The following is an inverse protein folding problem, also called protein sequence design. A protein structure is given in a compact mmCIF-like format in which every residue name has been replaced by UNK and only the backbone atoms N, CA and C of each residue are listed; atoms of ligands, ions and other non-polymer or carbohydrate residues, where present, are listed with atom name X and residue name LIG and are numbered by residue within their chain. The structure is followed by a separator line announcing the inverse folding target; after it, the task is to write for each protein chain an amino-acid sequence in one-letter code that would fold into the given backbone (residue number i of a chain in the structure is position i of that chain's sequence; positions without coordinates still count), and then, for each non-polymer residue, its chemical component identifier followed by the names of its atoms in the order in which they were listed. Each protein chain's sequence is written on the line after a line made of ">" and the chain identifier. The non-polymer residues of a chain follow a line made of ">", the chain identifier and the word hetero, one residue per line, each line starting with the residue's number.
data_IF_067205252925
#
_entry.id   IF_067205252925
#
_cell.length_a   1.000
_cell.length_b   1.000
_cell.length_c   1.000
_cell.angle_alpha   90.00
_cell.angle_beta   90.00
_cell.angle_gamma   90.00
#
_symmetry.space_group_name_H-M   'P 1'
#
loop_
_entity.id
_entity.type
_entity.pdbx_description
1 polymer ?
#
# COMPACT_ATOMS: atom_id res chain seq x y z
N UNK A 1 -3.46 4.13 -16.82
CA UNK A 1 -2.43 4.04 -15.77
C UNK A 1 -3.36 3.92 -14.44
N UNK A 2 -2.52 3.73 -13.37
CA UNK A 2 -3.06 3.43 -11.99
C UNK A 2 -3.46 4.83 -11.29
N UNK A 3 -2.27 5.45 -12.00
CA UNK A 3 -2.63 7.16 -11.17
C UNK A 3 -3.21 7.86 -12.14
N UNK A 4 -4.24 8.81 -11.87
CA UNK A 4 -5.05 9.70 -12.13
C UNK A 4 -4.22 10.66 -12.74
N UNK A 5 -4.86 11.41 -13.81
CA UNK A 5 -3.89 12.88 -14.31
C UNK A 5 -3.87 13.25 -13.79
N UNK A 6 -2.56 14.42 -13.15
CA UNK A 6 -2.65 15.60 -12.12
C UNK A 6 -1.19 15.50 -12.09
N UNK A 7 -1.08 16.19 -10.68
CA UNK A 7 0.00 17.00 -9.91
C UNK A 7 0.42 16.38 -8.45
N UNK A 8 1.12 15.58 -8.25
CA UNK A 8 1.06 15.01 -6.96
C UNK A 8 2.53 15.28 -5.95
N UNK A 9 2.26 15.57 -4.88
CA UNK A 9 3.47 15.42 -3.58
C UNK A 9 3.78 14.57 -3.69
N UNK A 10 5.03 14.68 -3.19
CA UNK A 10 6.31 13.20 -2.89
C UNK A 10 5.04 12.28 -1.92
N UNK A 11 4.45 12.74 -0.71
CA UNK A 11 3.99 11.42 -0.04
C UNK A 11 2.72 11.04 -0.47
N UNK A 12 1.57 11.88 -1.59
CA UNK A 12 0.58 11.02 -1.75
C UNK A 12 1.12 10.41 -3.31
N UNK A 13 2.15 10.77 -3.93
CA UNK A 13 2.79 10.06 -4.64
C UNK A 13 3.05 8.56 -4.06
N UNK A 14 3.76 8.64 -3.11
CA UNK A 14 4.57 7.56 -2.30
C UNK A 14 3.57 6.41 -1.90
N UNK A 15 2.11 7.33 -1.09
CA UNK A 15 0.76 6.01 -1.13
C UNK A 15 0.60 5.59 -1.57
N UNK A 16 0.04 6.49 -2.76
CA UNK A 16 -0.49 5.47 -4.17
C UNK A 16 0.55 4.54 -4.85
N UNK A 17 2.14 4.52 -5.04
CA UNK A 17 3.14 3.53 -5.00
C UNK A 17 2.49 2.31 -4.69
N UNK A 18 2.32 1.88 -2.85
CA UNK A 18 1.63 1.10 -2.29
C UNK A 18 0.41 0.12 -2.69
N UNK A 19 -0.28 1.38 -3.48
CA UNK A 19 -1.77 0.57 -3.51
C UNK A 19 -1.31 -0.78 -4.51
N UNK A 20 -0.19 -0.53 -5.35
CA UNK A 20 0.06 -1.68 -6.11
C UNK A 20 1.44 -1.57 -6.25
N UNK A 21 2.22 -2.44 -5.31
CA UNK A 21 3.38 -2.47 -4.78
C UNK A 21 4.36 -3.14 -6.42
N UNK A 22 5.27 -2.92 -6.72
CA UNK A 22 5.28 -3.38 -7.95
C UNK A 22 4.87 -3.91 -9.50
N UNK A 23 3.60 -2.69 -9.43
CA UNK A 23 2.87 -2.98 -10.99
C UNK A 23 3.75 -2.44 -11.68
N UNK A 24 3.60 -3.02 -13.08
CA UNK A 24 4.64 -2.08 -14.42
C UNK A 24 3.92 -0.93 -14.40
N UNK A 25 3.54 -0.11 -13.92
CA UNK A 25 3.50 1.34 -14.32
C UNK A 25 4.58 2.16 -13.56
N UNK A 26 4.15 1.67 -11.93
CA UNK A 26 5.39 2.03 -11.68
C UNK A 26 6.98 1.36 -11.63
N UNK A 27 7.10 0.53 -12.06
CA UNK A 27 8.41 -0.27 -11.97
C UNK A 27 9.26 0.15 -13.06
N UNK A 28 8.56 0.61 -14.66
CA UNK A 28 9.34 0.73 -15.40
C UNK A 28 9.63 1.72 -16.07
N UNK A 29 10.86 1.96 -16.71
CA UNK A 29 11.38 3.12 -17.34
C UNK A 29 10.86 4.24 -18.11
N UNK A 30 10.34 3.44 -19.47
CA UNK A 30 10.09 3.65 -20.56
C UNK A 30 8.55 4.63 -20.68
N UNK A 31 7.98 4.66 -19.43
CA UNK A 31 6.78 5.18 -19.35
C UNK A 31 7.07 6.75 -18.63
N UNK A 32 8.23 6.73 -17.94
CA UNK A 32 8.60 8.44 -17.14
C UNK A 32 9.90 8.78 -17.94
N UNK A 33 9.44 10.47 -17.38
CA UNK A 33 10.81 11.56 -17.62
C UNK A 33 11.44 11.97 -16.07
N UNK A 34 12.48 12.26 -16.39
CA UNK A 34 13.26 12.30 -15.01
C UNK A 34 14.02 13.60 -15.18
N UNK A 35 13.88 14.75 -14.70
CA UNK A 35 15.23 15.34 -14.51
C UNK A 35 16.35 15.42 -14.53
N UNK A 36 17.03 15.56 -15.53
CA UNK A 36 18.40 15.24 -15.56
C UNK A 36 19.46 16.15 -14.39
N UNK A 37 18.98 16.83 -13.97
CA UNK A 37 19.96 17.84 -13.24
C UNK A 37 19.41 17.07 -11.20
N UNK A 38 18.50 16.57 -11.53
CA UNK A 38 18.27 15.54 -9.99
C UNK A 38 19.13 14.25 -9.82
N UNK A 39 19.26 13.46 -10.98
CA UNK A 39 20.09 12.58 -11.31
C UNK A 39 21.25 12.45 -11.16
N UNK A 40 22.14 14.15 -11.87
CA UNK A 40 23.47 13.68 -11.53
C UNK A 40 23.71 14.45 -9.83
N UNK A 41 22.76 15.57 -9.41
CA UNK A 41 22.99 15.97 -8.09
C UNK A 41 22.72 14.64 -6.82
N UNK A 42 22.29 14.03 -7.45
CA UNK A 42 22.18 12.94 -6.29
C UNK A 42 22.69 11.70 -6.74
N UNK A 43 23.82 11.75 -7.64
CA UNK A 43 24.33 10.52 -8.08
C UNK A 43 23.70 8.99 -8.42
N UNK A 44 22.17 9.09 -8.87
CA UNK A 44 21.14 8.15 -9.21
C UNK A 44 21.67 7.18 -9.96
N UNK A 45 22.08 6.50 -9.61
CA UNK A 45 22.23 5.26 -10.80
C UNK A 45 21.54 4.01 -10.71
N UNK A 46 21.83 2.88 -11.76
CA UNK A 46 21.63 1.56 -11.77
C UNK A 46 22.53 0.87 -10.51
N UNK A 47 21.70 -0.30 -10.54
CA UNK A 47 22.69 -0.70 -9.22
C UNK A 47 22.95 -2.04 -9.93
N UNK A 48 23.97 -2.84 -9.76
CA UNK A 48 24.73 -4.49 -10.34
C UNK A 48 24.06 -5.12 -9.35
N UNK A 49 23.40 -4.95 -8.31
CA UNK A 49 23.19 -6.05 -7.30
C UNK A 49 21.92 -6.99 -7.88
N UNK A 50 21.00 -6.25 -8.50
CA UNK A 50 19.74 -7.04 -9.38
C UNK A 50 19.73 -7.18 -10.94
N UNK A 51 19.36 -8.25 -11.45
CA UNK A 51 19.02 -8.91 -12.55
C UNK A 51 17.83 -8.48 -13.36
N UNK A 52 16.74 -8.21 -12.35
CA UNK A 52 15.27 -7.99 -12.22
C UNK A 52 15.25 -7.11 -11.85
N UNK A 53 14.48 -6.19 -11.55
CA UNK A 53 13.58 -5.00 -11.19
C UNK A 53 13.95 -3.84 -11.05
N UNK A 54 16.06 -3.57 -11.25
CA UNK A 54 16.78 -2.60 -11.47
C UNK A 54 15.68 -1.26 -11.68
N UNK A 55 15.02 -1.07 -12.72
CA UNK A 55 14.36 -0.25 -13.15
C UNK A 55 13.66 0.66 -11.91
N UNK A 56 12.89 -0.72 -10.98
CA UNK A 56 12.11 -0.07 -9.94
C UNK A 56 13.04 0.59 -8.43
N UNK A 57 14.47 -0.10 -8.52
CA UNK A 57 15.06 0.60 -7.63
C UNK A 57 15.42 1.93 -7.88
N UNK A 58 15.95 2.24 -9.23
CA UNK A 58 16.41 3.19 -9.67
C UNK A 58 14.96 4.48 -9.77
N UNK A 59 13.63 3.71 -9.73
CA UNK A 59 12.56 4.89 -9.06
C UNK A 59 12.44 4.91 -8.17
N UNK A 60 12.86 4.30 -7.06
CA UNK A 60 12.97 4.14 -5.68
C UNK A 60 14.19 5.46 -5.04
N UNK A 61 15.11 5.16 -5.78
CA UNK A 61 16.43 5.99 -5.47
C UNK A 61 15.66 7.80 -5.88
N UNK A 62 14.96 7.82 -7.25
CA UNK A 62 14.50 9.08 -7.50
C UNK A 62 13.56 9.38 -6.70
N UNK A 63 12.20 8.81 -6.45
CA UNK A 63 11.02 9.28 -5.36
C UNK A 63 11.93 9.85 -4.18
N UNK A 64 12.81 9.51 -3.43
CA UNK A 64 13.59 9.84 -2.30
C UNK A 64 13.87 11.37 -2.65
N UNK A 65 14.06 11.87 -3.49
CA UNK A 65 14.78 13.58 -3.68
C UNK A 65 13.96 14.29 -4.77
N UNK A 66 12.90 13.73 -5.41
CA UNK A 66 11.73 14.57 -6.14
C UNK A 66 10.86 14.58 -5.23
N UNK A 67 10.33 16.36 -5.43
CA UNK A 67 8.79 16.97 -4.28
C UNK A 67 7.99 16.49 -5.43
N UNK A 68 7.87 16.87 -6.40
CA UNK A 68 6.29 16.76 -7.35
C UNK A 68 6.72 15.49 -8.01
N UNK A 69 5.58 14.98 -8.72
CA UNK A 69 4.85 13.88 -9.66
C UNK A 69 4.11 14.60 -10.31
N UNK A 70 4.27 14.59 -11.91
CA UNK A 70 3.11 14.48 -12.46
C UNK A 70 2.74 13.25 -13.49
N UNK A 71 1.36 13.01 -13.47
CA UNK A 71 1.00 12.08 -14.08
C UNK A 71 -0.34 12.37 -15.34
N UNK A 72 0.26 11.66 -17.04
CA UNK A 72 -0.62 12.31 -17.98
C UNK A 72 -1.64 11.10 -18.36
N UNK A 73 -1.88 11.16 -19.13
CA UNK A 73 -2.78 10.13 -19.92
C UNK A 73 -2.52 10.07 -21.35
N UNK A 74 -1.91 11.10 -21.86
CA UNK A 74 -1.30 10.66 -23.21
C UNK A 74 -0.65 9.65 -23.33
N UNK A 75 -0.81 8.16 -24.03
CA UNK A 75 0.16 7.19 -24.30
C UNK A 75 1.60 7.84 -25.13
N UNK A 76 2.57 7.92 -24.63
CA UNK A 76 4.01 8.74 -25.04
C UNK A 76 5.00 6.88 -25.72
N UNK A 77 4.72 6.35 -25.29
CA UNK A 77 5.24 4.66 -25.80
C UNK A 77 4.66 3.37 -26.06
N UNK A 78 5.11 2.60 -27.22
CA UNK A 78 4.64 1.70 -27.95
C UNK A 78 5.38 0.92 -27.53
N UNK A 79 4.74 -0.61 -26.60
CA UNK A 79 5.44 -1.80 -26.07
C UNK A 79 5.64 -3.01 -26.80
N UNK A 80 6.90 -2.73 -27.45
CA UNK A 80 6.46 -4.47 -28.18
C UNK A 80 6.70 -5.27 -27.79
N UNK A 81 5.77 -6.12 -27.75
CA UNK A 81 6.22 -7.73 -27.06
C UNK A 81 6.98 -8.74 -27.78
N UNK A 82 7.99 -8.87 -27.00
CA UNK A 82 9.10 -9.35 -27.36
C UNK A 82 8.90 -11.24 -26.60
N UNK A 83 8.86 -12.09 -27.35
CA UNK A 83 8.58 -13.53 -26.75
C UNK A 83 10.19 -14.02 -25.94
N UNK A 84 10.93 -13.22 -26.95
CA UNK A 84 12.54 -14.18 -26.57
C UNK A 84 12.78 -13.31 -25.19
N UNK A 85 12.52 -12.18 -24.67
CA UNK A 85 12.87 -10.93 -23.43
C UNK A 85 12.79 -12.24 -22.05
N UNK A 86 14.16 -11.69 -21.53
CA UNK A 86 14.59 -12.01 -20.20
C UNK A 86 13.39 -12.29 -19.18
N UNK A 87 12.25 -11.33 -19.69
CA UNK A 87 11.08 -11.58 -18.97
C UNK A 87 10.31 -12.80 -18.51
N UNK A 88 10.48 -13.39 -20.13
CA UNK A 88 10.07 -14.89 -20.42
C UNK A 88 10.29 -15.71 -20.18
N UNK A 89 12.02 -15.56 -20.45
CA UNK A 89 12.82 -17.06 -20.41
C UNK A 89 13.60 -17.00 -19.19
N UNK A 90 13.53 -16.17 -18.35
CA UNK A 90 14.56 -16.50 -17.52
C UNK A 90 14.20 -16.36 -15.84
N UNK A 91 12.80 -16.61 -15.66
CA UNK A 91 12.38 -16.54 -13.86
C UNK A 91 11.98 -17.75 -14.00
N UNK A 92 12.84 -18.45 -12.79
CA UNK A 92 12.29 -19.46 -12.37
C UNK A 92 12.02 -18.94 -10.75
N UNK A 93 11.12 -19.92 -10.19
CA UNK A 93 10.34 -19.77 -8.95
C UNK A 93 11.61 -19.20 -7.50
N UNK A 94 12.62 -20.02 -7.12
CA UNK A 94 13.44 -19.60 -6.62
C UNK A 94 14.22 -17.98 -6.98
N UNK A 95 14.30 -17.75 -7.86
CA UNK A 95 15.34 -16.30 -8.01
C UNK A 95 13.87 -14.99 -8.16
N UNK A 96 12.80 -15.51 -8.43
CA UNK A 96 11.52 -14.99 -8.27
C UNK A 96 11.07 -14.07 -6.75
N UNK A 97 11.27 -15.58 -5.99
CA UNK A 97 11.10 -14.58 -4.62
C UNK A 97 12.33 -14.08 -4.20
N UNK A 98 13.83 -14.30 -4.08
CA UNK A 98 15.09 -13.56 -3.68
C UNK A 98 14.95 -11.92 -4.36
N UNK A 99 14.08 -12.01 -5.44
CA UNK A 99 14.14 -10.63 -6.01
C UNK A 99 13.32 -10.37 -5.66
N UNK A 100 12.45 -10.46 -5.16
CA UNK A 100 10.86 -10.57 -4.27
C UNK A 100 11.11 -9.52 -2.52
N UNK A 101 11.91 -10.46 -2.26
CA UNK A 101 13.15 -10.15 -0.95
C UNK A 101 13.92 -8.96 -0.81
N UNK A 102 14.35 -8.61 -2.17
CA UNK A 102 15.56 -7.40 -2.29
C UNK A 102 14.56 -6.19 -2.46
N UNK A 103 13.28 -6.47 -3.38
CA UNK A 103 12.45 -5.61 -3.75
C UNK A 103 11.99 -4.80 -2.48
N UNK A 104 11.62 -5.64 -1.29
CA UNK A 104 10.97 -5.46 -0.31
C UNK A 104 11.90 -4.38 0.38
N UNK A 105 12.85 -4.89 0.86
CA UNK A 105 14.42 -3.94 1.51
C UNK A 105 14.27 -2.67 0.74
N UNK A 106 14.26 -2.83 -0.52
CA UNK A 106 14.10 -1.24 -1.02
C UNK A 106 13.30 -0.65 -0.74
N UNK A 107 12.15 -1.10 -0.77
CA UNK A 107 10.77 -0.59 -0.28
C UNK A 107 10.93 -0.20 1.36
N UNK A 108 11.36 -0.78 2.23
CA UNK A 108 11.21 -0.35 3.98
C UNK A 108 12.51 0.48 3.61
N UNK A 109 13.31 0.59 2.83
CA UNK A 109 14.69 1.85 2.65
C UNK A 109 13.49 3.25 2.52
N UNK A 110 12.91 3.28 1.49
CA UNK A 110 12.28 4.35 0.65
C UNK A 110 11.43 5.21 2.06
N UNK A 111 10.26 3.87 2.22
CA UNK A 111 9.59 4.81 3.34
C UNK A 111 10.08 5.00 4.83
N UNK A 112 11.67 3.90 5.45
CA UNK A 112 12.13 4.89 5.98
C UNK A 112 12.66 5.76 6.21
N UNK A 113 13.38 6.40 4.61
CA UNK A 113 14.04 7.52 4.81
C UNK A 113 12.88 8.57 4.47
N UNK A 114 11.41 8.05 3.83
CA UNK A 114 10.67 9.17 4.04
C UNK A 114 9.44 9.17 5.12
N UNK A 115 10.09 8.76 6.44
CA UNK A 115 9.46 8.49 7.97
C UNK A 115 7.96 7.87 7.30
N UNK A 116 7.49 7.60 6.42
CA UNK A 116 6.38 6.42 6.33
C UNK A 116 6.10 5.12 6.63
N UNK A 117 7.14 4.54 7.21
CA UNK A 117 7.18 3.29 7.19
C UNK A 117 5.97 2.57 7.75
N UNK A 118 5.80 3.04 8.99
CA UNK A 118 4.75 2.65 9.51
C UNK A 118 3.27 2.61 9.10
N UNK A 119 3.02 3.98 8.25
CA UNK A 119 1.88 3.72 7.48
C UNK A 119 1.55 2.54 6.62
N UNK A 120 2.53 2.50 5.87
CA UNK A 120 2.95 1.54 4.82
C UNK A 120 3.26 -0.19 4.97
N UNK A 121 3.70 -0.31 6.29
CA UNK A 121 4.30 -1.26 6.57
C UNK A 121 2.59 -2.68 6.80
N UNK A 122 1.82 -2.64 6.66
CA UNK A 122 0.42 -3.20 6.45
C UNK A 122 0.80 -3.89 4.80
N UNK A 123 0.82 -3.20 4.40
CA UNK A 123 0.98 -3.27 2.34
C UNK A 123 2.17 -3.69 2.30
N UNK A 124 3.26 -3.38 2.69
CA UNK A 124 4.70 -4.08 2.45
C UNK A 124 4.83 -5.74 2.89
N UNK A 125 4.11 -5.80 4.52
CA UNK A 125 3.91 -7.12 4.79
C UNK A 125 2.97 -8.01 3.80
N UNK A 126 2.10 -7.75 3.63
CA UNK A 126 1.21 -8.33 2.51
C UNK A 126 1.76 -8.56 1.26
N UNK A 127 2.62 -7.40 0.74
CA UNK A 127 3.35 -8.14 -0.51
C UNK A 127 4.34 -8.97 -0.21
N UNK A 128 5.24 -8.90 0.61
CA UNK A 128 6.09 -10.05 0.80
C UNK A 128 5.26 -11.60 1.08
N UNK A 129 4.27 -11.72 1.54
CA UNK A 129 3.27 -12.86 2.16
C UNK A 129 2.64 -13.59 0.80
N UNK A 130 2.23 -12.83 -0.14
CA UNK A 130 1.21 -13.16 -1.24
C UNK A 130 2.37 -14.14 -2.11
N UNK A 131 3.60 -13.66 -1.79
CA UNK A 131 4.74 -14.70 -2.62
C UNK A 131 4.95 -16.02 -1.88
N UNK A 132 4.97 -15.64 -0.33
CA UNK A 132 5.38 -16.61 0.53
C UNK A 132 4.22 -18.19 -0.43
N UNK A 133 3.12 -18.00 0.13
CA UNK A 133 2.00 -18.67 0.21
C UNK A 133 2.23 -19.57 -1.32
N UNK A 134 2.48 -18.62 -2.75
CA UNK A 134 2.67 -19.48 -3.87
C UNK A 134 3.79 -19.88 -4.50
N UNK A 135 5.00 -20.19 -3.08
CA UNK A 135 6.36 -20.62 -4.08
C UNK A 135 6.60 -21.31 -2.83
N UNK A 136 7.19 -21.31 -2.06
CA UNK A 136 8.25 -22.44 -0.84
C UNK A 136 7.98 -21.99 0.24
N UNK A 137 7.63 -23.13 1.48
CA UNK A 137 7.52 -23.17 2.97
C UNK A 137 8.88 -23.55 3.91
N UNK A 138 10.30 -23.33 2.76
CA UNK A 138 11.41 -23.49 3.48
C UNK A 138 12.53 -23.17 2.55
N UNK A 139 13.27 -22.08 3.13
CA UNK A 139 14.86 -21.39 2.60
C UNK A 139 15.16 -20.48 3.53
N UNK A 140 16.48 -20.13 2.88
CA UNK A 140 17.45 -19.20 3.88
C UNK A 140 16.44 -17.79 4.18
N UNK A 141 15.43 -17.47 3.22
CA UNK A 141 14.24 -15.91 4.05
C UNK A 141 13.13 -16.61 4.34
N UNK A 142 13.28 -18.18 5.35
CA UNK A 142 11.99 -18.12 5.79
C UNK A 142 11.91 -17.14 7.28
N UNK A 143 12.77 -16.93 7.91
CA UNK A 143 12.74 -15.98 9.49
C UNK A 143 11.94 -15.05 8.94
N UNK A 144 12.13 -13.82 7.79
CA UNK A 144 11.84 -12.94 6.70
C UNK A 144 10.09 -13.03 6.82
N UNK A 145 9.93 -14.15 6.76
CA UNK A 145 8.28 -14.71 6.07
C UNK A 145 7.72 -15.38 7.24
N UNK A 146 8.28 -15.76 8.30
CA UNK A 146 7.62 -16.09 9.42
C UNK A 146 7.59 -14.81 10.33
N UNK A 147 8.43 -14.06 10.36
CA UNK A 147 8.03 -12.52 10.74
C UNK A 147 7.22 -11.26 9.75
N UNK A 148 6.50 -11.74 8.67
CA UNK A 148 5.44 -11.02 8.28
C UNK A 148 4.25 -11.72 8.62
N UNK A 149 4.40 -13.03 8.48
CA UNK A 149 2.89 -14.02 8.43
C UNK A 149 2.41 -13.36 10.38
N UNK A 150 3.76 -12.92 11.07
CA UNK A 150 3.43 -13.26 12.21
C UNK A 150 2.62 -11.78 12.76
N UNK A 151 3.47 -10.67 12.33
CA UNK A 151 3.07 -9.59 11.99
C UNK A 151 1.62 -9.44 11.51
N UNK A 152 1.68 -9.78 10.26
CA UNK A 152 0.04 -10.17 9.40
C UNK A 152 -1.07 -10.75 10.90
N UNK A 153 -1.06 -11.69 10.80
CA UNK A 153 -1.70 -12.50 12.04
C UNK A 153 -1.66 -11.44 13.11
N UNK A 154 -0.90 -10.83 13.55
CA UNK A 154 -1.26 -9.26 14.70
C UNK A 154 -1.78 -8.74 14.26
N UNK A 155 -1.70 -7.70 13.78
CA UNK A 155 -2.52 -6.90 12.78
C UNK A 155 -3.91 -7.43 12.60
N UNK A 156 -3.97 -8.72 11.91
CA UNK A 156 -5.21 -8.80 11.81
C UNK A 156 -6.23 -9.07 13.31
N UNK A 157 -5.85 -9.87 14.29
CA UNK A 157 -6.34 -9.89 15.40
C UNK A 157 -6.60 -8.59 15.82
N UNK A 158 -5.85 -7.23 16.24
CA UNK A 158 -5.64 -6.26 16.36
C UNK A 158 -6.99 -5.30 15.81
N UNK A 159 -7.31 -5.20 14.13
CA UNK A 159 -8.18 -4.88 13.74
C UNK A 159 -9.16 -5.52 14.07
N UNK A 160 -9.40 -7.04 13.91
CA UNK A 160 -10.97 -7.54 14.63
C UNK A 160 -11.84 -7.63 15.86
N UNK A 161 -10.20 -7.35 17.01
CA UNK A 161 -10.97 -7.20 18.48
C UNK A 161 -10.97 -5.26 18.30
N UNK A 162 -10.37 -4.22 17.65
CA UNK A 162 -10.83 -2.37 17.34
C UNK A 162 -12.21 -2.51 17.08
N UNK A 163 -12.67 -3.97 15.93
CA UNK A 163 -14.12 -3.92 15.01
C UNK A 163 -14.78 -4.13 15.85
N UNK A 164 -14.15 -4.94 16.91
CA UNK A 164 -15.67 -5.69 18.13
C UNK A 164 -15.71 -4.63 18.85
N UNK A 165 -14.78 -3.51 19.38
CA UNK A 165 -15.23 -2.76 20.85
C UNK A 165 -15.77 -1.63 20.18
N UNK A 166 -15.58 -1.33 18.57
CA UNK A 166 -16.24 -0.34 18.25
C UNK A 166 -17.97 -0.72 17.71
N UNK A 167 -18.32 -2.11 17.35
CA UNK A 167 -19.81 -2.61 17.28
C UNK A 167 -20.10 -2.23 18.73
N UNK A 168 -19.71 -2.69 20.08
CA UNK A 168 -20.08 -2.86 20.90
C UNK A 168 -20.63 -1.31 21.48
N UNK A 169 -19.65 -0.63 21.72
CA UNK A 169 -19.44 0.57 21.89
C UNK A 169 -21.09 1.68 21.06
N UNK A 170 -21.23 1.20 19.84
CA UNK A 170 -22.37 1.64 18.59
C UNK A 170 -23.54 0.82 19.35
N UNK A 171 -23.56 -0.41 19.16
CA UNK A 171 -24.98 -0.40 20.45
C UNK A 171 -25.28 -0.51 21.37
N UNK A 172 -24.33 0.14 22.05
CA UNK A 172 -24.55 0.48 23.99
C UNK A 172 -25.03 2.00 23.43
N UNK A 173 -24.45 3.01 22.66
CA UNK A 173 -25.07 4.32 22.40
C UNK A 173 -26.18 4.29 21.34
N UNK A 174 -26.62 2.88 20.64
CA UNK A 174 -28.05 3.09 19.82
C UNK A 174 -29.02 2.78 21.04
N UNK A 175 -28.50 1.87 21.81
CA UNK A 175 -29.57 1.24 22.77
C UNK A 175 -30.17 2.84 23.96
N UNK A 176 -29.33 3.32 24.56
CA UNK A 176 -29.08 5.05 25.11
C UNK A 176 -30.18 5.54 24.44
N UNK A 177 -30.00 5.75 22.99
CA UNK A 177 -30.36 6.75 22.02
C UNK A 177 -32.50 6.32 22.57
N UNK A 178 -32.45 4.65 22.17
CA UNK A 178 -33.84 4.52 22.03
C UNK A 178 -34.51 4.74 23.55
N UNK A 179 -33.89 4.33 24.17
CA UNK A 179 -34.61 4.84 25.90
C UNK A 179 -34.63 6.07 26.11
N UNK A 180 -33.96 7.17 25.90
CA UNK A 180 -33.93 8.45 25.67
C UNK A 180 -35.45 8.85 24.56
N UNK A 181 -35.34 8.60 23.49
CA UNK A 181 -36.44 8.62 22.31
C UNK A 181 -37.66 8.09 22.89
N UNK A 182 -37.89 6.67 24.26
CA UNK A 182 -38.84 6.18 24.65
C UNK A 182 -39.30 7.36 25.71
N UNK A 183 -38.48 7.53 26.06
CA UNK A 183 -38.80 8.33 27.43
C UNK A 183 -39.45 9.74 27.20
N UNK A 184 -38.83 10.42 26.16
CA UNK A 184 -39.19 11.67 25.96
C UNK A 184 -40.35 11.81 25.08
N UNK A 185 -41.02 10.14 24.35
CA UNK A 185 -42.20 9.96 24.07
C UNK A 185 -43.26 10.01 24.75
N UNK A 186 -42.88 9.17 26.07
CA UNK A 186 -43.39 8.87 26.90
C UNK A 186 -44.45 10.27 28.28
N UNK A 187 -43.02 11.41 28.41
CA UNK A 187 -43.01 12.36 28.69
C UNK A 187 -44.17 13.02 27.90
N UNK A 188 -44.07 13.32 26.36
CA UNK A 188 -44.80 14.47 25.60
C UNK A 188 -46.54 13.51 25.57
N UNK A 189 -46.40 12.18 25.52
CA UNK A 189 -47.98 11.46 25.75
C UNK A 189 -48.60 11.85 26.97
N UNK A 190 -47.90 11.81 28.27
CA UNK A 190 -48.09 12.44 29.87
C UNK A 190 -48.68 14.20 29.26
N UNK A 191 -48.03 14.87 29.14
CA UNK A 191 -48.55 15.91 28.92
C UNK A 191 -49.45 16.53 28.04
N UNK A 192 -49.91 15.53 27.10
CA UNK A 192 -51.24 15.81 25.96
C UNK A 192 -52.19 15.32 26.09
N UNK A 193 -51.91 14.18 27.18
CA UNK A 193 -53.30 13.07 27.58
C UNK A 193 -53.79 13.63 28.73
N UNK A 194 -53.10 14.65 29.38
CA UNK A 194 -53.69 15.48 30.47
C UNK A 194 -55.06 16.52 30.56
N UNK A 195 -54.85 17.04 28.85
CA UNK A 195 -55.73 18.32 28.43
C UNK A 195 -57.38 17.88 28.26
N UNK A 196 -58.38 18.14 29.06
CA UNK A 196 -59.89 17.69 29.39
C UNK A 196 -60.40 18.47 28.02
N UNK A 197 -60.78 17.81 26.99
CA UNK A 197 -61.73 18.40 26.56
C UNK A 197 -62.69 18.89 26.47
N UNK A 198 -62.63 20.17 26.66
CA UNK A 198 -64.06 20.91 26.64
C UNK A 198 -64.56 20.85 25.40
#
# INVERSE_FOLDING_TARGET
>A
GFLPEGVYDKDTFARRLMDKPASYFYSVLWNKLYRREMLLAHDIRFTSEMRWAEDLVFNMQYIQYAAVFASIAQPGYYYVQNPQSICHTQINPATLVQNKIQVFRYYKDLYTRLGMYEQVRPQLYKFLVDIAESTYPSGPFKEVIDEAKAYWKDAREDVQTRTAEARERWNGMREELRETAQERSAEWKARHDSDPKE
#
